data_IF_016215151017
#
_entry.id   IF_016215151017
#
_cell.length_a   1.000
_cell.length_b   1.000
_cell.length_c   1.000
_cell.angle_alpha   90.00
_cell.angle_beta   90.00
_cell.angle_gamma   90.00
#
_symmetry.space_group_name_H-M   'P 1'
#
loop_
_entity.id
_entity.type
_entity.pdbx_description
1 polymer ?
#
# COMPACT_ATOMS: atom_id res chain seq x y z
N UNK A 1 -2.44 17.28 22.78
CA UNK A 1 -1.51 17.69 21.46
C UNK A 1 -2.13 17.51 20.40
N UNK A 2 -2.87 18.27 19.60
CA UNK A 2 -3.86 18.28 18.55
C UNK A 2 -3.04 17.77 17.33
N UNK A 3 -2.01 18.27 16.47
CA UNK A 3 -1.65 18.31 14.89
C UNK A 3 -0.74 16.95 14.78
N UNK A 4 -0.44 16.27 14.44
CA UNK A 4 0.69 15.44 13.34
C UNK A 4 2.13 15.91 13.47
N UNK A 5 3.20 15.43 14.18
CA UNK A 5 4.46 15.76 14.52
C UNK A 5 5.26 15.08 13.33
N UNK A 6 6.00 15.84 12.60
CA UNK A 6 6.91 15.53 11.28
C UNK A 6 8.15 14.82 11.69
N UNK A 7 8.36 13.34 11.37
CA UNK A 7 9.49 12.32 11.67
C UNK A 7 10.90 13.17 11.38
N UNK A 8 10.89 13.70 10.40
CA UNK A 8 12.48 14.20 9.95
C UNK A 8 12.60 15.88 9.67
N UNK A 9 13.56 16.32 9.70
CA UNK A 9 14.31 17.55 9.46
C UNK A 9 13.90 17.94 7.47
N UNK A 10 13.68 17.07 6.99
CA UNK A 10 14.26 16.78 5.20
C UNK A 10 13.37 17.97 4.49
N UNK A 11 12.40 18.17 5.00
CA UNK A 11 11.02 18.98 4.53
C UNK A 11 10.15 17.63 3.95
N UNK A 12 10.43 16.71 4.16
CA UNK A 12 9.35 15.56 4.19
C UNK A 12 7.67 15.81 4.86
N UNK A 13 6.75 15.96 4.47
CA UNK A 13 5.50 16.50 4.88
C UNK A 13 4.80 14.85 4.67
N UNK A 14 5.15 14.47 6.31
CA UNK A 14 4.50 12.89 5.73
C UNK A 14 4.03 12.40 7.58
N UNK A 15 2.24 11.77 7.20
CA UNK A 15 1.92 11.12 8.37
C UNK A 15 1.17 10.52 8.73
N UNK A 16 0.84 9.63 9.18
CA UNK A 16 -0.15 8.38 9.44
C UNK A 16 -1.06 8.64 10.21
N UNK A 17 -2.19 8.34 9.09
CA UNK A 17 -3.28 9.21 9.27
C UNK A 17 -4.50 7.63 10.04
N UNK A 18 -4.25 6.74 10.18
CA UNK A 18 -4.65 5.54 11.11
C UNK A 18 -3.97 4.64 12.01
N UNK A 19 -4.34 4.12 13.06
CA UNK A 19 -3.95 3.80 13.99
C UNK A 19 -4.18 2.54 14.35
N UNK A 20 -5.12 1.52 13.32
CA UNK A 20 -6.05 0.74 14.04
C UNK A 20 -7.36 0.52 12.84
N UNK A 21 -8.13 -0.61 12.96
CA UNK A 21 -9.05 -1.05 11.81
C UNK A 21 -10.27 0.55 12.24
N UNK A 22 -11.17 0.62 10.83
CA UNK A 22 -12.36 2.00 11.40
C UNK A 22 -12.05 2.98 11.83
N UNK A 23 -10.51 3.27 11.98
CA UNK A 23 -10.24 4.53 11.66
C UNK A 23 -10.73 5.49 10.79
N UNK A 24 -10.85 4.92 9.33
CA UNK A 24 -10.78 5.85 8.12
C UNK A 24 -11.61 5.26 7.16
N UNK A 25 -12.99 5.83 6.54
CA UNK A 25 -14.00 5.58 6.01
C UNK A 25 -13.84 6.03 4.27
N UNK A 26 -14.12 5.27 3.76
CA UNK A 26 -14.01 5.50 1.99
C UNK A 26 -15.24 5.31 1.39
N UNK A 27 -15.98 6.70 0.83
CA UNK A 27 -17.25 6.82 -0.26
C UNK A 27 -16.66 7.04 -1.04
N UNK A 28 -16.66 5.99 -2.39
CA UNK A 28 -16.44 6.22 -3.83
C UNK A 28 -15.45 7.04 -4.15
N UNK A 29 -15.06 8.54 -4.38
CA UNK A 29 -13.79 9.18 -4.25
C UNK A 29 -13.63 9.98 -2.99
N UNK A 30 -13.83 9.44 -2.10
CA UNK A 30 -14.24 10.81 -0.58
C UNK A 30 -13.15 9.51 0.06
N UNK A 31 -12.62 10.16 1.07
CA UNK A 31 -11.97 9.60 2.28
C UNK A 31 -12.11 10.14 3.73
N UNK A 32 -12.59 9.32 4.70
CA UNK A 32 -13.06 10.22 6.07
C UNK A 32 -11.32 10.25 6.83
N UNK A 33 -10.98 11.29 6.92
CA UNK A 33 -9.55 11.30 7.93
C UNK A 33 -10.12 11.62 9.42
N UNK A 34 -9.31 10.95 10.17
CA UNK A 34 -9.65 11.06 11.57
C UNK A 34 -9.60 13.04 11.84
N UNK A 35 -8.86 13.70 11.70
CA UNK A 35 -8.18 15.13 11.83
C UNK A 35 -8.85 15.86 11.17
N UNK A 36 -9.30 15.72 9.72
CA UNK A 36 -9.37 16.44 8.83
C UNK A 36 -11.00 16.49 8.23
N UNK A 37 -11.12 15.44 8.52
CA UNK A 37 -12.75 14.99 8.38
C UNK A 37 -12.65 14.48 6.45
N UNK A 38 -13.88 14.71 6.03
CA UNK A 38 -14.18 14.38 4.51
C UNK A 38 -13.02 14.71 3.42
N UNK A 39 -12.22 14.38 2.88
CA UNK A 39 -11.89 15.11 1.65
C UNK A 39 -11.74 14.35 0.51
N UNK A 40 -11.51 14.83 -0.73
CA UNK A 40 -11.83 14.39 -2.17
C UNK A 40 -10.38 13.55 -2.83
N UNK A 41 -10.46 12.33 -3.08
CA UNK A 41 -9.63 11.79 -4.18
C UNK A 41 -9.91 11.87 -5.42
N UNK A 42 -8.43 11.88 -6.15
CA UNK A 42 -8.69 11.50 -7.63
C UNK A 42 -9.32 10.55 -8.34
N UNK A 43 -9.42 9.76 -7.63
CA UNK A 43 -9.82 7.91 -7.98
C UNK A 43 -10.64 7.40 -6.85
N UNK A 44 -11.39 6.50 -7.10
CA UNK A 44 -11.88 5.49 -6.35
C UNK A 44 -11.04 4.02 -5.74
N UNK A 45 -11.27 4.44 -4.28
CA UNK A 45 -10.11 2.91 -4.07
C UNK A 45 -10.41 1.71 -4.97
N UNK A 46 -9.43 1.09 -5.68
CA UNK A 46 -9.46 0.05 -6.33
C UNK A 46 -9.45 -1.39 -5.71
N UNK A 47 -9.18 -1.65 -4.74
CA UNK A 47 -9.16 -2.46 -3.87
C UNK A 47 -10.82 -2.88 -2.95
N UNK A 48 -11.29 -3.64 -2.41
CA UNK A 48 -12.14 -4.21 -1.21
C UNK A 48 -11.24 -4.65 -0.45
N UNK A 49 -11.89 -4.18 0.87
CA UNK A 49 -11.01 -5.31 2.20
C UNK A 49 -10.68 -4.35 3.33
N UNK A 50 -9.72 -4.48 4.26
CA UNK A 50 -9.76 -4.05 5.39
C UNK A 50 -9.01 -3.62 5.28
N UNK A 51 -8.96 -1.87 6.01
CA UNK A 51 -7.87 -0.88 5.48
C UNK A 51 -6.76 -0.78 7.26
N UNK A 52 -5.81 -1.35 6.83
CA UNK A 52 -4.75 -1.27 7.53
C UNK A 52 -3.99 -0.39 8.08
N UNK A 53 -3.82 0.40 6.72
CA UNK A 53 -2.59 2.04 6.73
C UNK A 53 -2.83 2.77 5.69
N UNK A 54 -3.34 4.30 6.19
CA UNK A 54 -3.17 5.41 5.91
C UNK A 54 -2.35 5.92 5.66
N UNK A 55 -1.55 6.60 5.15
CA UNK A 55 -0.38 7.57 4.94
C UNK A 55 -0.76 8.36 3.71
N UNK A 56 -0.69 10.24 4.39
CA UNK A 56 -0.70 10.64 3.91
C UNK A 56 0.66 11.67 4.13
N UNK A 57 1.15 11.95 2.45
CA UNK A 57 2.40 12.40 2.07
C UNK A 57 2.01 14.13 1.05
N UNK A 58 2.94 14.93 1.11
CA UNK A 58 3.40 15.68 0.19
C UNK A 58 4.01 15.68 -0.86
N UNK A 59 4.07 15.83 -1.81
CA UNK A 59 5.24 15.54 -3.17
C UNK A 59 5.08 16.74 -4.24
N UNK A 60 6.44 17.41 -4.52
CA UNK A 60 6.05 18.21 -5.61
C UNK A 60 4.78 19.11 -5.70
N UNK A 61 4.31 19.64 -4.02
CA UNK A 61 3.57 20.54 -4.23
C UNK A 61 2.07 20.09 -3.87
N UNK A 62 1.86 18.70 -4.14
CA UNK A 62 0.32 17.69 -3.75
C UNK A 62 0.56 16.77 -2.86
N UNK A 63 -0.92 16.83 -2.26
CA UNK A 63 -0.97 15.86 -1.66
C UNK A 63 -1.58 14.30 -2.47
N UNK A 64 -0.73 13.31 -1.81
CA UNK A 64 -1.18 11.75 -1.48
C UNK A 64 -1.48 11.32 -0.69
N UNK A 65 -2.53 10.39 -1.20
CA UNK A 65 -2.91 9.49 0.38
C UNK A 65 -2.17 7.94 -0.06
N UNK A 66 -1.75 7.06 0.17
CA UNK A 66 -1.43 5.56 -0.07
C UNK A 66 -2.24 4.69 1.12
N UNK A 67 -2.72 4.01 0.55
CA UNK A 67 -4.10 3.48 1.79
C UNK A 67 -3.82 1.88 1.38
N UNK A 68 -2.98 0.89 2.33
CA UNK A 68 -3.07 -0.53 2.46
C UNK A 68 -4.48 -1.44 2.53
N UNK A 69 -4.21 -1.79 2.08
CA UNK A 69 -5.77 -2.59 2.22
C UNK A 69 -5.61 -4.45 2.39
N UNK A 70 -5.87 -5.05 3.17
CA UNK A 70 -5.67 -6.25 3.29
C UNK A 70 -6.85 -6.67 2.29
N UNK A 71 -6.44 -8.11 1.83
CA UNK A 71 -8.09 -8.88 1.23
C UNK A 71 -8.28 -10.08 1.76
N UNK A 72 -9.44 -10.13 2.00
CA UNK A 72 -9.84 -11.35 3.22
C UNK A 72 -10.46 -13.00 1.87
N UNK A 73 -10.04 -12.20 0.12
CA UNK A 73 -10.34 -12.87 -0.65
C UNK A 73 -9.35 -13.81 -1.38
N UNK A 74 -9.19 -15.06 -0.71
CA UNK A 74 -8.47 -15.92 -1.51
C UNK A 74 -8.70 -16.12 -2.89
N UNK A 75 -9.64 -15.90 -3.72
CA UNK A 75 -9.42 -15.60 -4.87
C UNK A 75 -7.99 -15.18 -5.60
N UNK A 76 -7.19 -14.49 -5.02
CA UNK A 76 -5.83 -14.28 -5.72
C UNK A 76 -5.14 -15.42 -5.75
N UNK A 77 -5.53 -16.10 -4.54
CA UNK A 77 -4.78 -17.87 -4.30
C UNK A 77 -5.06 -18.65 -6.07
N UNK A 78 -6.32 -18.54 -6.45
CA UNK A 78 -7.03 -18.95 -7.87
C UNK A 78 -5.88 -19.61 -8.66
N UNK A 79 -4.63 -17.96 -9.14
CA UNK A 79 -3.32 -18.15 -9.83
C UNK A 79 -2.20 -18.61 -9.34
N UNK A 80 -2.31 -18.60 -8.23
CA UNK A 80 -0.83 -19.02 -7.85
C UNK A 80 -1.19 -20.97 -8.06
N UNK A 81 0.14 -20.78 -9.18
CA UNK A 81 0.21 -22.10 -9.55
C UNK A 81 0.26 -22.89 -8.27
N UNK A 82 0.01 -24.14 -8.52
CA UNK A 82 0.15 -25.29 -7.11
C UNK A 82 1.31 -25.15 -6.58
N UNK A 83 1.88 -24.61 -5.76
CA UNK A 83 3.02 -24.59 -5.24
C UNK A 83 2.91 -26.38 -4.84
N UNK A 84 4.06 -26.42 -5.15
CA UNK A 84 4.31 -28.05 -5.02
C UNK A 84 4.03 -29.02 -6.45
N UNK A 85 4.15 -28.74 -7.55
CA UNK A 85 4.39 -29.41 -8.75
C UNK A 85 5.77 -29.89 -8.46
N UNK A 86 6.21 -31.02 -8.49
CA UNK A 86 8.06 -31.65 -8.47
C UNK A 86 8.95 -31.11 -9.39
N UNK A 87 9.13 -29.74 -9.01
CA UNK A 87 9.82 -28.75 -9.83
C UNK A 87 11.20 -28.65 -8.89
N UNK A 88 12.37 -29.06 -9.57
CA UNK A 88 13.17 -28.93 -9.05
C UNK A 88 13.80 -27.04 -8.35
N UNK A 89 14.55 -26.83 -7.63
CA UNK A 89 14.93 -25.46 -7.23
C UNK A 89 15.57 -24.35 -8.52
N UNK A 90 15.05 -23.41 -8.47
CA UNK A 90 15.71 -22.72 -9.62
C UNK A 90 16.17 -21.56 -8.80
N UNK A 91 17.29 -21.54 -9.11
CA UNK A 91 18.44 -19.88 -8.44
C UNK A 91 17.68 -18.72 -9.65
N UNK A 92 17.59 -17.47 -8.50
CA UNK A 92 17.67 -16.46 -9.54
C UNK A 92 18.57 -15.57 -8.96
N UNK A 93 19.43 -15.21 -10.20
CA UNK A 93 20.65 -13.95 -9.76
C UNK A 93 19.85 -12.40 -10.60
N UNK A 94 19.93 -11.75 -10.09
CA UNK A 94 19.38 -10.35 -10.78
C UNK A 94 20.52 -9.58 -11.00
N UNK A 95 20.76 -8.97 -12.33
CA UNK A 95 22.08 -8.16 -12.51
C UNK A 95 21.72 -6.82 -13.10
N UNK A 96 22.75 -6.25 -13.61
CA UNK A 96 22.70 -5.02 -14.26
C UNK A 96 22.83 -5.00 -16.04
N UNK A 97 23.16 -5.94 -16.25
CA UNK A 97 23.19 -6.08 -18.09
C UNK A 97 22.00 -7.18 -18.23
N UNK A 98 21.37 -8.06 -17.30
CA UNK A 98 20.44 -8.95 -16.90
C UNK A 98 19.13 -8.44 -15.71
N UNK A 99 18.37 -8.36 -16.07
CA UNK A 99 17.58 -8.08 -15.19
C UNK A 99 17.07 -9.72 -13.92
N UNK A 100 17.14 -11.18 -14.61
CA UNK A 100 17.28 -11.72 -14.03
C UNK A 100 17.40 -12.71 -14.56
N UNK A 101 18.73 -13.70 -14.25
CA UNK A 101 19.10 -15.20 -14.69
C UNK A 101 18.65 -16.25 -13.60
N UNK A 102 18.51 -17.41 -14.34
CA UNK A 102 17.69 -18.62 -13.76
C UNK A 102 18.54 -19.12 -14.22
N UNK A 103 18.90 -20.20 -12.96
CA UNK A 103 19.67 -21.40 -13.11
C UNK A 103 19.12 -22.50 -12.80
N UNK A 104 18.85 -23.66 -13.01
CA UNK A 104 18.48 -25.24 -12.45
C UNK A 104 19.37 -25.83 -11.91
N UNK A 105 20.77 -25.53 -11.76
CA UNK A 105 21.54 -26.27 -10.95
C UNK A 105 23.07 -26.52 -12.08
#
# INVERSE_FOLDING_TARGET
>A
NKFPVYKNRSGKCSYQADNGEGTVEVDKKRLNLPKIGWIRLREELRYTGEITKVVVSKHNDKWFVSITVRRLDSSNYKYQPLLFDDKPPIGIDVGINTLATCSDG
#
